data_IF_343467902444
#
_entry.id   IF_343467902444
#
_cell.length_a   1.000
_cell.length_b   1.000
_cell.length_c   1.000
_cell.angle_alpha   90.00
_cell.angle_beta   90.00
_cell.angle_gamma   90.00
#
_symmetry.space_group_name_H-M   'P 1'
#
loop_
_entity.id
_entity.type
_entity.pdbx_description
1 polymer ?
#
# COMPACT_ATOMS: atom_id res chain seq x y z
N UNK A 1 -27.34 11.00 -8.90
CA UNK A 1 -28.64 10.61 -9.92
C UNK A 1 -28.91 11.72 -10.35
N UNK A 2 -28.66 13.22 -10.26
CA UNK A 2 -28.88 14.39 -10.87
C UNK A 2 -28.45 14.51 -12.17
N UNK A 3 -27.28 14.00 -12.15
CA UNK A 3 -26.74 14.31 -13.45
C UNK A 3 -26.48 12.78 -14.16
N UNK A 4 -26.51 11.93 -13.82
CA UNK A 4 -26.83 10.59 -14.59
C UNK A 4 -27.95 9.66 -13.66
N UNK A 5 -28.95 10.18 -14.37
CA UNK A 5 -30.31 9.56 -13.78
C UNK A 5 -30.49 7.92 -13.65
N UNK A 6 -30.14 7.48 -15.09
CA UNK A 6 -29.77 6.06 -15.47
C UNK A 6 -28.53 4.92 -14.52
N UNK A 7 -27.50 5.99 -14.17
CA UNK A 7 -26.91 4.94 -13.78
C UNK A 7 -26.83 4.04 -12.67
N UNK A 8 -26.31 2.71 -13.43
CA UNK A 8 -26.90 1.17 -12.80
C UNK A 8 -25.78 1.00 -12.01
N UNK A 9 -24.33 1.14 -12.80
CA UNK A 9 -22.61 0.60 -12.20
C UNK A 9 -21.70 1.73 -12.18
N UNK A 10 -20.96 1.77 -11.43
CA UNK A 10 -19.90 2.07 -11.80
C UNK A 10 -18.42 1.15 -12.21
N UNK A 11 -17.68 0.87 -13.35
CA UNK A 11 -16.61 0.33 -13.25
C UNK A 11 -15.41 0.81 -12.57
N UNK A 12 -14.72 0.53 -11.48
CA UNK A 12 -13.29 1.38 -10.52
C UNK A 12 -12.89 0.22 -9.81
N UNK A 13 -11.46 0.50 -9.92
CA UNK A 13 -10.33 0.01 -9.17
C UNK A 13 -10.87 -0.09 -7.50
N UNK A 14 -11.65 -1.08 -6.98
CA UNK A 14 -12.01 -1.22 -5.57
C UNK A 14 -11.46 -1.89 -5.01
N UNK A 15 -10.24 -2.16 -5.06
CA UNK A 15 -9.48 -3.37 -4.19
C UNK A 15 -8.14 -2.64 -3.55
N UNK A 16 -7.22 -2.95 -2.85
CA UNK A 16 -6.11 -2.81 -1.89
C UNK A 16 -6.81 -1.15 -1.49
N UNK A 17 -5.50 -0.42 -1.82
CA UNK A 17 -5.83 0.89 -1.11
C UNK A 17 -6.90 1.61 -1.82
N UNK A 18 -7.70 1.38 -2.27
CA UNK A 18 -9.05 1.87 -3.27
C UNK A 18 -10.54 1.46 -2.41
N UNK A 19 -10.29 0.71 -1.64
CA UNK A 19 -11.45 0.50 -1.20
C UNK A 19 -11.30 1.13 0.26
N UNK A 20 -10.67 2.10 0.18
CA UNK A 20 -11.11 3.18 1.76
C UNK A 20 -12.15 4.29 0.88
N UNK A 21 -12.24 4.43 -0.46
CA UNK A 21 -12.85 5.18 -1.14
C UNK A 21 -14.24 4.88 -1.51
N UNK A 22 -14.60 3.61 -1.28
CA UNK A 22 -15.73 2.90 -1.40
C UNK A 22 -17.23 3.27 -0.87
N UNK A 23 -16.83 3.87 0.60
CA UNK A 23 -18.12 4.82 1.49
C UNK A 23 -18.51 5.47 1.19
N UNK A 24 -17.38 6.91 0.27
CA UNK A 24 -17.35 8.09 -0.19
C UNK A 24 -18.33 7.71 -2.08
N UNK A 25 -17.97 6.95 -2.50
CA UNK A 25 -18.54 6.31 -3.37
C UNK A 25 -20.04 6.04 -3.67
N UNK A 26 -20.66 5.21 -2.76
CA UNK A 26 -21.64 4.64 -2.48
C UNK A 26 -22.57 6.19 -1.73
N UNK A 27 -22.02 6.88 -1.03
CA UNK A 27 -22.31 7.83 -0.64
C UNK A 27 -22.85 8.93 -1.69
N UNK A 28 -22.79 8.91 -2.76
CA UNK A 28 -22.68 9.88 -4.38
C UNK A 28 -23.58 8.91 -4.80
N UNK A 29 -23.32 8.04 -5.10
CA UNK A 29 -23.59 7.44 -6.03
C UNK A 29 -25.20 6.80 -5.73
N UNK A 30 -25.49 6.61 -4.67
CA UNK A 30 -26.39 5.82 -3.78
C UNK A 30 -26.49 4.46 -3.90
N UNK A 31 -27.44 3.87 -2.50
CA UNK A 31 -27.24 2.25 -2.69
C UNK A 31 -27.63 1.26 -3.86
N UNK A 32 -28.33 1.63 -4.90
CA UNK A 32 -28.78 0.74 -5.67
C UNK A 32 -27.75 0.93 -7.05
N UNK A 33 -27.03 1.82 -6.76
CA UNK A 33 -25.72 1.52 -7.81
C UNK A 33 -24.45 0.50 -7.93
N UNK A 34 -24.69 -0.32 -8.43
CA UNK A 34 -23.21 -1.46 -8.61
C UNK A 34 -21.76 -0.92 -8.20
N UNK A 35 -20.90 -0.75 -7.63
CA UNK A 35 -19.44 -0.58 -8.00
C UNK A 35 -18.72 -1.91 -8.33
N UNK A 36 -17.88 -2.38 -9.56
CA UNK A 36 -17.40 -3.34 -9.63
C UNK A 36 -16.28 -2.92 -9.79
N UNK A 37 -15.37 -4.04 -9.53
CA UNK A 37 -13.88 -4.32 -10.05
C UNK A 37 -13.75 -4.34 -11.61
N UNK A 38 -12.67 -4.35 -12.37
CA UNK A 38 -12.70 -4.93 -13.70
C UNK A 38 -11.29 -5.71 -13.68
N UNK A 39 -10.20 -5.23 -13.52
CA UNK A 39 -9.00 -5.75 -13.82
C UNK A 39 -7.90 -5.86 -12.44
N UNK A 40 -7.19 -6.74 -12.66
CA UNK A 40 -5.61 -6.28 -11.89
C UNK A 40 -4.87 -6.45 -13.42
N UNK A 41 -4.58 -5.12 -13.55
CA UNK A 41 -3.51 -4.92 -14.67
C UNK A 41 -2.09 -4.23 -14.26
N UNK A 42 -1.03 -4.03 -14.59
CA UNK A 42 0.33 -3.16 -14.23
C UNK A 42 0.63 -2.81 -15.91
N UNK A 43 1.95 -2.53 -16.12
CA UNK A 43 2.30 -1.85 -17.17
C UNK A 43 3.14 -2.60 -17.90
N UNK A 44 3.57 -3.95 -17.05
CA UNK A 44 4.17 -4.91 -17.19
C UNK A 44 3.39 -6.42 -17.60
N UNK A 45 2.46 -6.53 -17.33
CA UNK A 45 1.40 -7.59 -17.54
C UNK A 45 -0.05 -7.34 -16.96
N UNK A 46 -0.63 -7.91 -17.84
CA UNK A 46 -2.50 -8.13 -17.49
C UNK A 46 -2.70 -9.22 -16.51
N UNK A 47 -2.71 -9.32 -15.25
CA UNK A 47 -2.60 -10.29 -14.53
C UNK A 47 -3.88 -10.88 -13.87
N UNK A 48 -4.90 -10.35 -14.04
CA UNK A 48 -6.48 -11.03 -13.46
C UNK A 48 -7.36 -10.12 -14.09
N UNK A 49 -8.75 -10.68 -14.18
CA UNK A 49 -9.87 -10.19 -14.25
C UNK A 49 -10.97 -10.63 -13.15
N UNK A 50 -11.63 -9.34 -13.14
CA UNK A 50 -12.80 -9.99 -11.90
C UNK A 50 -13.66 -10.87 -12.25
N UNK A 51 -13.50 -12.22 -11.06
CA UNK A 51 -14.16 -13.43 -10.92
C UNK A 51 -15.54 -13.23 -10.45
N UNK A 52 -15.81 -12.33 -9.17
CA UNK A 52 -17.58 -12.11 -9.02
C UNK A 52 -17.63 -10.51 -9.13
N UNK A 53 -18.72 -10.03 -9.92
CA UNK A 53 -18.70 -8.73 -10.02
C UNK A 53 -19.26 -8.08 -8.50
N UNK A 54 -19.58 -8.85 -7.78
CA UNK A 54 -20.30 -8.45 -6.20
C UNK A 54 -18.97 -8.15 -5.10
N UNK A 55 -18.12 -9.37 -5.42
CA UNK A 55 -17.04 -8.95 -5.06
C UNK A 55 -15.69 -8.54 -5.55
N UNK A 56 -15.37 -7.27 -4.80
CA UNK A 56 -14.66 -6.19 -5.44
C UNK A 56 -13.25 -6.65 -5.31
N UNK A 57 -12.15 -8.09 -4.79
CA UNK A 57 -11.89 -8.27 -4.49
C UNK A 57 -11.19 -9.42 -4.70
N UNK A 58 -11.83 -10.24 -5.78
CA UNK A 58 -12.05 -11.38 -6.19
C UNK A 58 -11.33 -11.58 -7.47
N UNK A 59 -10.43 -12.10 -7.93
CA UNK A 59 -9.96 -11.64 -9.39
C UNK A 59 -9.72 -13.14 -9.44
N UNK A 60 -9.99 -13.81 -10.82
CA UNK A 60 -9.22 -15.17 -11.70
C UNK A 60 -7.93 -14.42 -12.22
N UNK A 61 -6.51 -15.23 -12.01
CA UNK A 61 -5.91 -15.33 -12.86
C UNK A 61 -5.73 -15.45 -14.34
N UNK A 62 -5.23 -14.44 -15.14
CA UNK A 62 -5.57 -15.00 -17.19
C UNK A 62 -4.39 -16.00 -17.28
N UNK A 63 -5.09 -16.90 -18.25
CA UNK A 63 -4.15 -17.54 -18.33
C UNK A 63 -3.79 -17.33 -19.44
N UNK A 64 -3.11 -16.28 -19.71
CA UNK A 64 -2.23 -15.33 -20.57
C UNK A 64 -1.08 -16.34 -21.39
N UNK A 65 -0.26 -15.25 -22.43
CA UNK A 65 0.53 -15.58 -23.10
C UNK A 65 1.58 -15.64 -21.75
N UNK A 66 1.94 -15.10 -20.90
CA UNK A 66 3.11 -14.44 -20.17
C UNK A 66 2.92 -15.86 -18.74
N UNK A 67 4.23 -16.61 -18.20
CA UNK A 67 4.31 -17.13 -17.12
C UNK A 67 4.50 -16.42 -16.12
N UNK A 68 3.23 -16.63 -15.46
CA UNK A 68 2.99 -16.22 -14.25
C UNK A 68 3.28 -17.08 -13.06
N UNK A 69 4.21 -16.91 -12.07
CA UNK A 69 4.79 -17.26 -11.21
C UNK A 69 4.58 -16.76 -9.78
N UNK A 70 4.55 -17.71 -8.44
CA UNK A 70 4.27 -17.30 -6.53
C UNK A 70 4.86 -17.56 -6.42
N UNK A 71 5.95 -16.12 -5.60
CA UNK A 71 6.46 -16.80 -4.52
C UNK A 71 6.67 -16.45 -2.94
N UNK A 72 6.48 -17.53 -2.42
CA UNK A 72 5.97 -16.92 -1.09
C UNK A 72 6.48 -15.89 -0.24
N UNK A 73 5.37 -15.27 0.65
CA UNK A 73 5.94 -13.83 1.20
C UNK A 73 6.58 -14.56 2.69
N UNK A 74 6.09 -15.62 3.55
CA UNK A 74 6.29 -16.21 4.76
C UNK A 74 7.11 -16.70 4.79
N UNK A 75 8.25 -17.10 3.98
CA UNK A 75 9.12 -18.07 3.74
C UNK A 75 10.68 -17.17 4.60
N UNK A 76 11.51 -17.40 4.83
CA UNK A 76 13.03 -16.75 4.66
C UNK A 76 13.51 -17.27 3.41
N UNK A 77 14.17 -15.57 2.99
CA UNK A 77 14.36 -15.28 1.49
C UNK A 77 15.41 -16.66 0.92
N UNK A 78 16.51 -17.00 2.19
CA UNK A 78 17.31 -18.44 1.63
C UNK A 78 16.11 -19.86 1.64
N UNK A 79 14.97 -19.74 1.74
CA UNK A 79 14.03 -20.75 1.71
C UNK A 79 12.69 -20.56 0.94
N UNK A 80 12.52 -19.60 0.00
CA UNK A 80 11.75 -18.93 -1.10
C UNK A 80 12.44 -19.59 -2.08
N UNK A 81 11.19 -20.82 -2.52
CA UNK A 81 10.98 -21.28 -3.85
C UNK A 81 10.16 -21.09 -4.80
N UNK A 82 9.87 -20.79 -6.01
CA UNK A 82 9.13 -20.36 -6.51
C UNK A 82 8.15 -21.40 -6.88
N UNK A 83 7.15 -20.83 -5.87
CA UNK A 83 5.88 -21.78 -6.54
C UNK A 83 5.93 -22.06 -7.88
N UNK A 84 5.92 -23.12 -8.75
CA UNK A 84 6.92 -22.99 -10.10
C UNK A 84 4.95 -23.62 -10.10
N UNK A 85 4.52 -23.37 -11.72
CA UNK A 85 3.32 -24.59 -12.75
C UNK A 85 4.07 -25.45 -12.78
N UNK A 86 4.01 -26.92 -12.71
CA UNK A 86 4.92 -27.98 -13.06
C UNK A 86 4.04 -28.13 -14.60
N UNK A 87 4.90 -28.11 -15.52
CA UNK A 87 4.43 -28.47 -17.07
C UNK A 87 5.01 -29.91 -17.26
N UNK A 88 3.95 -31.04 -16.26
CA UNK A 88 3.76 -31.96 -17.32
C UNK A 88 3.05 -31.72 -18.76
N UNK A 89 3.23 -32.89 -19.24
CA UNK A 89 2.51 -32.60 -21.13
C UNK A 89 0.64 -32.90 -20.57
N UNK A 90 0.22 -33.13 -19.48
CA UNK A 90 -0.52 -33.46 -19.02
C UNK A 90 -1.67 -32.79 -17.73
N UNK A 91 -1.02 -31.80 -16.96
CA UNK A 91 -1.59 -31.05 -16.14
C UNK A 91 -0.98 -29.97 -15.50
N UNK A 92 -1.41 -28.69 -15.81
CA UNK A 92 -0.75 -27.50 -15.11
C UNK A 92 -1.30 -27.45 -13.55
N UNK A 93 -0.44 -27.77 -13.18
CA UNK A 93 -0.95 -27.69 -11.54
C UNK A 93 0.26 -26.65 -10.81
N UNK A 94 -0.75 -25.80 -10.39
CA UNK A 94 -0.12 -24.53 -9.35
C UNK A 94 -0.02 -25.03 -8.39
N UNK A 95 1.80 -24.90 -7.84
CA UNK A 95 2.38 -25.27 -6.27
C UNK A 95 1.85 -24.05 -5.44
N UNK A 96 0.48 -23.64 -5.38
CA UNK A 96 0.29 -22.86 -4.41
C UNK A 96 -0.73 -23.21 -3.72
N UNK A 97 -1.31 -22.55 -2.43
CA UNK A 97 -2.11 -22.96 -1.05
C UNK A 97 -2.87 -22.06 -1.33
N UNK A 98 -4.23 -22.56 -0.54
CA UNK A 98 -5.32 -21.60 -0.42
C UNK A 98 -4.92 -20.83 0.75
N UNK A 99 -5.61 -19.72 1.09
CA UNK A 99 -5.25 -18.71 1.86
C UNK A 99 -3.38 -18.50 1.86
N UNK A 100 -2.74 -18.63 1.26
CA UNK A 100 -1.29 -18.57 1.14
C UNK A 100 -0.92 -17.14 0.34
N UNK A 101 -0.12 -16.34 1.09
CA UNK A 101 0.42 -15.27 0.75
C UNK A 101 1.85 -15.22 -0.33
N UNK A 102 1.61 -14.82 -1.43
CA UNK A 102 2.37 -14.93 -2.22
C UNK A 102 2.76 -13.70 -3.42
N UNK A 103 4.22 -13.31 -3.35
CA UNK A 103 4.81 -12.12 -4.32
C UNK A 103 4.43 -12.58 -6.04
N UNK A 104 3.77 -11.52 -6.86
CA UNK A 104 4.24 -12.00 -8.47
C UNK A 104 4.88 -11.90 -8.93
N UNK A 105 5.46 -13.26 -9.90
CA UNK A 105 6.78 -12.93 -10.54
C UNK A 105 6.51 -13.31 -12.00
N UNK A 106 6.95 -12.49 -12.73
CA UNK A 106 6.25 -12.34 -14.21
C UNK A 106 7.63 -13.13 -15.51
N UNK A 107 7.12 -13.92 -16.10
CA UNK A 107 7.83 -13.55 -17.06
C UNK A 107 7.12 -13.39 -19.00
N UNK A 108 7.35 -12.69 -19.31
CA UNK A 108 6.71 -12.05 -20.52
C UNK A 108 7.39 -12.10 -21.41
N UNK A 109 6.41 -11.72 -22.94
CA UNK A 109 6.74 -11.89 -24.27
C UNK A 109 7.98 -11.05 -24.73
N UNK A 110 7.63 -9.66 -23.81
CA UNK A 110 8.24 -8.84 -23.98
C UNK A 110 9.88 -8.82 -23.25
N UNK A 111 10.53 -9.78 -22.72
CA UNK A 111 11.79 -9.10 -22.08
C UNK A 111 11.93 -9.17 -20.67
N UNK A 112 10.73 -9.62 -19.71
CA UNK A 112 10.51 -9.33 -18.28
C UNK A 112 11.17 -11.52 -18.15
N UNK A 113 11.95 -11.67 -17.17
CA UNK A 113 12.87 -12.75 -17.31
C UNK A 113 12.22 -13.06 -15.83
N UNK A 114 11.66 -13.87 -14.96
CA UNK A 114 11.53 -13.91 -13.46
C UNK A 114 11.42 -12.68 -13.12
N UNK A 115 10.71 -11.92 -13.32
CA UNK A 115 10.71 -10.72 -12.84
C UNK A 115 9.76 -10.60 -11.56
N UNK A 116 10.25 -9.84 -10.46
CA UNK A 116 9.20 -9.64 -9.14
C UNK A 116 8.54 -8.52 -9.50
N UNK A 117 7.35 -8.35 -9.52
CA UNK A 117 6.53 -7.79 -9.50
C UNK A 117 6.16 -7.06 -8.64
N UNK A 118 6.47 -7.29 -7.47
CA UNK A 118 6.16 -6.82 -6.51
C UNK A 118 4.62 -6.69 -5.74
N UNK A 119 4.01 -7.01 -6.47
CA UNK A 119 2.49 -7.30 -6.03
C UNK A 119 2.34 -8.25 -4.76
N UNK A 120 1.57 -8.19 -4.23
CA UNK A 120 1.53 -9.40 -3.46
C UNK A 120 -0.12 -9.77 -3.38
N UNK A 121 -0.46 -10.99 -3.44
CA UNK A 121 -1.78 -11.97 -3.77
C UNK A 121 -1.96 -12.77 -2.59
N UNK A 122 -3.25 -13.07 -2.23
CA UNK A 122 -3.84 -14.45 -1.42
C UNK A 122 -4.56 -15.11 -2.76
N UNK A 123 -4.22 -16.24 -2.20
CA UNK A 123 -4.49 -17.62 -2.81
C UNK A 123 -6.44 -17.79 -2.14
N UNK A 124 -7.51 -17.15 -3.03
CA UNK A 124 -8.74 -17.20 -2.63
C UNK A 124 -9.27 -18.98 -3.02
N UNK A 125 -8.67 -19.25 -3.79
CA UNK A 125 -9.14 -20.95 -4.56
C UNK A 125 -8.64 -21.35 -5.74
N UNK A 126 -9.54 -21.93 -6.47
CA UNK A 126 -9.13 -22.43 -7.82
C UNK A 126 -10.85 -22.11 -8.58
N UNK A 127 -10.88 -21.86 -9.61
CA UNK A 127 -11.81 -21.94 -10.54
C UNK A 127 -11.98 -23.16 -10.91
N UNK A 128 -13.51 -23.92 -10.83
CA UNK A 128 -13.73 -25.22 -10.90
C UNK A 128 -13.93 -25.29 -12.63
N UNK A 129 -13.77 -24.65 -13.71
CA UNK A 129 -13.50 -24.63 -14.85
C UNK A 129 -12.60 -24.83 -15.63
N UNK A 130 -11.64 -24.27 -15.50
CA UNK A 130 -10.25 -23.93 -16.05
C UNK A 130 -9.24 -24.20 -14.82
N UNK A 131 -9.35 -24.72 -13.82
CA UNK A 131 -8.49 -24.69 -12.62
C UNK A 131 -7.14 -23.75 -12.16
N UNK A 132 -7.71 -22.27 -12.81
CA UNK A 132 -7.12 -21.04 -12.69
C UNK A 132 -7.05 -20.33 -11.25
N UNK A 133 -6.01 -20.09 -10.44
CA UNK A 133 -6.43 -19.07 -9.33
C UNK A 133 -7.07 -18.21 -9.09
N UNK A 134 -8.07 -17.90 -8.41
CA UNK A 134 -8.70 -17.28 -7.77
C UNK A 134 -7.94 -16.20 -6.73
N UNK A 135 -7.61 -15.24 -6.57
CA UNK A 135 -6.35 -14.42 -5.70
C UNK A 135 -7.43 -13.13 -5.43
N UNK A 136 -7.10 -12.60 -4.28
CA UNK A 136 -7.53 -11.59 -3.45
C UNK A 136 -6.11 -10.51 -3.74
N UNK A 137 -6.21 -8.86 -4.38
CA UNK A 137 -5.14 -8.66 -3.67
C UNK A 137 -4.97 -7.61 -2.48
N UNK A 138 -3.87 -7.82 -2.31
CA UNK A 138 -3.27 -7.44 -0.49
C UNK A 138 -3.00 -6.06 -0.74
N UNK A 139 -1.68 -5.94 -2.04
CA UNK A 139 -0.99 -4.61 -2.04
C UNK A 139 0.43 -4.88 -2.94
N UNK A 140 1.41 -4.07 -2.46
CA UNK A 140 2.05 -4.39 -3.31
C UNK A 140 3.51 -4.84 -1.80
N UNK A 141 3.85 -5.84 -2.17
CA UNK A 141 5.16 -6.59 -1.01
C UNK A 141 6.58 -6.87 -2.08
N UNK A 142 6.77 -6.52 -2.83
CA UNK A 142 8.05 -6.92 -3.18
C UNK A 142 9.24 -6.44 -2.46
N UNK A 143 10.78 -6.10 -2.88
CA UNK A 143 11.92 -5.54 -2.66
C UNK A 143 11.79 -3.92 -2.45
N UNK A 144 10.68 -3.31 -2.65
CA UNK A 144 10.45 -2.01 -2.29
C UNK A 144 9.47 -1.68 -1.20
N UNK A 145 8.73 -2.78 -1.21
CA UNK A 145 7.90 -2.24 0.39
C UNK A 145 8.54 -3.09 1.05
N UNK A 146 9.67 -3.75 1.19
CA UNK A 146 10.23 -4.52 2.07
C UNK A 146 11.18 -3.09 3.29
N UNK A 147 11.12 -1.54 2.14
CA UNK A 147 11.60 -0.54 2.92
C UNK A 147 10.65 0.20 3.42
N UNK A 148 9.17 -0.05 3.23
CA UNK A 148 8.08 0.34 4.54
C UNK A 148 8.12 0.35 6.36
N UNK A 149 9.89 1.04 6.52
CA UNK A 149 9.86 1.02 7.76
C UNK A 149 10.95 2.32 7.61
N UNK A 150 11.02 3.22 9.18
CA UNK A 150 11.63 3.65 9.09
C UNK A 150 13.55 3.22 10.44
N UNK A 151 14.17 3.19 9.89
CA UNK A 151 15.44 2.47 10.97
C UNK A 151 16.31 3.81 11.08
N UNK A 152 16.26 4.32 12.36
CA UNK A 152 16.95 5.18 12.98
C UNK A 152 17.76 4.02 13.85
N UNK A 153 18.99 4.78 14.31
CA UNK A 153 19.81 3.55 15.14
C UNK A 153 19.84 2.02 14.86
N UNK A 154 19.79 1.70 16.03
CA UNK A 154 19.45 -0.22 15.56
C UNK A 154 17.57 -0.25 15.63
N UNK A 155 17.21 0.43 15.83
CA UNK A 155 15.25 0.62 15.79
C UNK A 155 15.04 0.66 14.51
N UNK A 156 13.50 -0.34 14.50
CA UNK A 156 12.63 -0.66 13.13
C UNK A 156 11.48 -0.09 13.32
N UNK A 157 10.82 0.73 12.58
CA UNK A 157 9.45 1.11 12.78
C UNK A 157 8.72 0.98 11.93
N UNK A 158 7.75 0.41 11.51
CA UNK A 158 6.65 -0.24 10.10
C UNK A 158 5.61 0.73 10.08
N UNK A 159 4.89 0.49 8.79
CA UNK A 159 4.22 1.63 8.10
C UNK A 159 3.15 1.33 9.19
N UNK A 160 2.50 0.25 9.50
CA UNK A 160 1.95 -0.18 10.82
C UNK A 160 1.33 0.39 12.05
N UNK A 161 2.72 0.46 12.51
CA UNK A 161 3.38 0.87 13.65
C UNK A 161 2.91 3.06 13.84
N UNK A 162 3.58 3.07 12.94
CA UNK A 162 3.35 4.65 12.36
C UNK A 162 1.78 5.03 11.77
N UNK A 163 0.86 4.50 11.45
CA UNK A 163 -0.10 4.45 11.46
C UNK A 163 -0.90 3.92 12.90
N UNK A 164 -0.83 3.50 13.80
CA UNK A 164 -1.02 3.37 15.20
C UNK A 164 -0.55 4.93 15.96
N UNK A 165 0.46 5.53 15.70
CA UNK A 165 0.82 6.36 16.32
C UNK A 165 -0.14 7.42 15.65
N UNK A 166 -0.58 7.78 14.83
CA UNK A 166 -1.82 9.00 14.26
C UNK A 166 -2.99 8.64 14.54
N UNK A 167 -3.46 7.23 14.66
CA UNK A 167 -4.82 6.89 14.81
C UNK A 167 -4.53 7.68 16.80
N UNK A 168 -3.69 6.67 17.57
CA UNK A 168 -3.50 7.31 18.91
C UNK A 168 -3.39 8.78 19.37
N UNK A 169 -3.43 9.36 18.14
CA UNK A 169 -2.77 10.80 18.48
C UNK A 169 -3.55 11.84 17.88
N UNK A 170 -4.70 11.53 16.63
CA UNK A 170 -5.42 12.24 15.91
C UNK A 170 -6.35 13.11 16.82
N UNK A 171 -6.94 12.78 17.71
CA UNK A 171 -7.46 13.81 18.64
C UNK A 171 -6.65 15.11 19.01
N UNK A 172 -5.43 15.11 18.79
CA UNK A 172 -4.44 15.83 19.18
C UNK A 172 -4.11 16.76 17.76
N UNK A 173 -4.18 16.01 17.11
CA UNK A 173 -3.94 16.51 15.54
C UNK A 173 -5.37 17.56 14.83
N UNK A 174 -6.75 17.24 15.98
CA UNK A 174 -8.09 17.77 15.18
C UNK A 174 -8.38 16.54 14.25
N UNK A 175 -8.09 15.74 13.92
CA UNK A 175 -8.30 14.76 12.78
C UNK A 175 -7.35 14.63 11.39
N UNK A 176 -6.98 13.72 11.43
CA UNK A 176 -5.92 13.49 9.74
C UNK A 176 -6.80 12.97 8.99
N UNK A 177 -6.35 14.11 7.45
CA UNK A 177 -6.91 13.97 5.96
C UNK A 177 -5.83 12.52 5.43
N UNK A 178 -4.60 13.07 5.53
CA UNK A 178 -3.72 11.92 4.88
C UNK A 178 -2.38 12.78 5.68
N UNK A 179 -1.31 11.60 5.75
CA UNK A 179 -0.68 12.02 6.14
C UNK A 179 1.43 10.98 5.61
N UNK A 180 2.73 11.12 5.78
CA UNK A 180 3.32 10.88 5.43
C UNK A 180 4.48 10.94 6.38
N UNK A 181 5.64 10.35 6.75
CA UNK A 181 6.52 10.26 7.82
C UNK A 181 7.92 9.98 6.71
N UNK A 182 9.29 10.89 7.12
CA UNK A 182 10.40 10.73 6.75
C UNK A 182 11.61 10.79 7.65
N UNK A 183 12.00 10.21 7.93
CA UNK A 183 13.35 10.27 8.75
C UNK A 183 14.39 11.85 8.31
N UNK A 184 14.65 12.58 9.46
CA UNK A 184 14.76 13.98 9.28
C UNK A 184 16.55 14.05 10.09
N UNK A 185 17.63 14.24 9.52
CA UNK A 185 18.78 13.93 9.84
C UNK A 185 19.45 15.29 9.51
N UNK A 186 18.37 16.26 9.73
CA UNK A 186 19.04 17.70 9.88
C UNK A 186 19.52 18.10 10.86
N UNK A 187 18.79 17.41 12.11
CA UNK A 187 19.57 17.22 13.00
C UNK A 187 20.92 16.66 13.93
N UNK A 188 21.91 17.13 14.69
CA UNK A 188 22.77 16.17 15.57
C UNK A 188 22.40 14.75 15.86
N UNK A 189 20.78 14.47 16.43
CA UNK A 189 20.24 13.64 16.57
C UNK A 189 19.32 13.42 15.48
N UNK A 190 19.03 12.63 14.97
CA UNK A 190 18.17 12.04 13.62
C UNK A 190 16.62 11.77 14.79
N UNK A 191 15.80 12.09 13.61
CA UNK A 191 14.51 11.81 14.35
C UNK A 191 13.33 11.38 13.40
N UNK A 192 12.56 11.26 13.73
CA UNK A 192 11.01 11.11 12.52
C UNK A 192 10.30 12.42 12.24
N UNK A 193 10.00 12.79 11.13
CA UNK A 193 9.54 13.66 10.41
C UNK A 193 7.99 13.49 9.97
N UNK A 194 7.12 13.82 10.61
CA UNK A 194 5.83 13.42 10.34
C UNK A 194 5.30 14.76 9.63
N UNK A 195 4.87 14.58 8.50
CA UNK A 195 3.64 15.74 7.57
C UNK A 195 2.58 15.22 7.62
N UNK A 196 1.69 16.28 8.31
CA UNK A 196 -0.19 15.71 7.94
C UNK A 196 -0.74 16.84 7.77
N UNK A 197 -1.76 16.62 6.61
CA UNK A 197 -3.04 17.17 6.45
C UNK A 197 -3.92 16.85 7.25
N UNK A 198 -4.55 18.19 7.61
CA UNK A 198 -5.37 17.91 8.78
C UNK A 198 -6.25 18.33 8.27
N UNK A 199 -7.93 17.37 9.22
CA UNK A 199 -9.38 18.26 8.68
C UNK A 199 -9.72 18.85 9.14
N UNK A 200 -9.16 19.84 10.32
CA UNK A 200 -9.64 21.06 10.75
C UNK A 200 -8.35 21.75 11.21
N UNK A 201 -8.22 22.69 12.27
CA UNK A 201 -7.40 23.68 13.17
C UNK A 201 -6.84 23.23 13.93
N UNK A 202 -6.10 22.49 14.07
CA UNK A 202 -5.48 21.77 14.94
C UNK A 202 -5.19 22.54 16.95
N UNK A 203 -5.51 23.79 16.76
CA UNK A 203 -5.53 25.10 17.89
C UNK A 203 -4.05 24.77 18.46
N UNK A 204 -4.40 24.38 19.81
CA UNK A 204 -3.09 24.72 20.76
C UNK A 204 -2.59 23.28 21.06
N UNK A 205 -3.56 22.05 21.12
CA UNK A 205 -3.14 20.61 20.97
C UNK A 205 -1.85 20.05 20.31
N UNK A 206 -1.92 21.15 19.31
CA UNK A 206 -0.51 20.78 18.16
C UNK A 206 0.69 20.24 18.93
N UNK A 207 0.83 21.18 19.59
CA UNK A 207 2.12 21.41 20.61
C UNK A 207 2.56 20.25 21.21
N UNK A 208 1.55 19.31 21.62
CA UNK A 208 1.85 18.28 22.54
C UNK A 208 1.71 17.16 21.31
N UNK A 209 1.40 17.15 20.06
CA UNK A 209 1.87 15.88 19.25
C UNK A 209 2.93 15.34 19.17
N UNK A 210 4.11 16.23 18.99
CA UNK A 210 5.63 15.42 19.20
C UNK A 210 5.94 14.82 20.27
N UNK A 211 5.85 14.82 20.90
CA UNK A 211 6.04 14.36 22.93
C UNK A 211 5.34 13.03 22.59
N UNK A 212 3.64 13.02 22.11
CA UNK A 212 3.29 12.11 22.72
C UNK A 212 2.88 10.99 21.66
N UNK A 213 3.65 11.53 19.91
CA UNK A 213 4.00 10.66 19.03
C UNK A 213 5.47 9.64 19.41
N UNK A 214 6.30 10.49 20.38
CA UNK A 214 7.60 9.83 20.74
C UNK A 214 6.91 8.81 21.68
N UNK A 215 5.77 9.23 22.80
CA UNK A 215 5.81 8.65 24.04
C UNK A 215 4.75 7.47 23.11
N UNK A 216 4.27 7.49 22.42
CA UNK A 216 3.45 5.77 21.20
C UNK A 216 4.61 5.21 20.77
N UNK A 217 5.42 5.61 20.08
CA UNK A 217 6.96 4.84 19.73
C UNK A 217 7.99 4.42 20.71
N UNK A 218 7.69 4.89 21.34
CA UNK A 218 8.72 4.16 23.24
C UNK A 218 7.96 3.32 23.67
N UNK A 219 6.48 3.10 23.70
CA UNK A 219 5.35 2.18 23.97
C UNK A 219 5.48 0.73 23.30
N UNK A 220 5.20 1.37 22.06
CA UNK A 220 5.19 0.11 21.16
C UNK A 220 6.51 -0.23 20.17
N UNK A 221 7.53 0.16 20.84
CA UNK A 221 8.72 -0.07 19.91
C UNK A 221 9.65 -0.30 20.92
N UNK A 222 10.62 -1.48 21.70
CA UNK A 222 11.03 -1.48 22.88
C UNK A 222 12.79 -1.42 21.95
N UNK A 223 13.07 -1.26 20.61
CA UNK A 223 14.15 -0.81 20.21
C UNK A 223 14.19 0.89 19.95
N UNK A 224 12.97 1.45 20.12
CA UNK A 224 13.41 3.06 19.59
C UNK A 224 13.28 3.25 21.05
N UNK A 225 12.24 2.45 22.23
CA UNK A 225 12.58 3.35 24.25
C UNK A 225 14.10 3.47 23.94
N UNK A 226 15.05 1.97 23.73
CA UNK A 226 16.30 1.95 23.94
C UNK A 226 16.90 2.91 23.53
N UNK A 227 16.92 2.91 22.23
CA UNK A 227 17.46 3.75 21.23
C UNK A 227 16.95 5.69 21.72
N UNK A 228 15.91 5.66 22.19
CA UNK A 228 15.71 7.02 22.14
C UNK A 228 16.09 7.90 23.78
N UNK A 229 16.28 6.74 24.69
CA UNK A 229 16.72 6.74 26.22
C UNK A 229 18.60 6.93 26.09
N UNK A 230 19.33 6.21 25.10
CA UNK A 230 20.26 6.11 24.90
C UNK A 230 20.41 8.04 24.01
N UNK A 231 19.85 8.62 23.97
CA UNK A 231 19.71 9.98 22.84
C UNK A 231 20.40 9.41 22.31
N UNK A 232 19.89 8.51 20.84
CA UNK A 232 20.88 8.24 19.38
C UNK A 232 19.30 8.71 18.73
N UNK A 233 17.94 8.76 19.20
CA UNK A 233 16.67 8.72 18.40
C UNK A 233 16.44 10.70 19.31
N UNK A 234 16.08 11.38 18.60
CA UNK A 234 15.43 12.58 18.75
C UNK A 234 13.49 12.37 18.77
N UNK A 235 13.20 13.54 19.48
CA UNK A 235 11.73 13.92 19.78
C UNK A 235 11.26 13.90 18.06
N UNK A 236 10.29 12.95 17.85
CA UNK A 236 10.03 13.12 16.37
C UNK A 236 9.43 14.86 16.05
N UNK A 237 9.58 15.43 15.14
CA UNK A 237 8.55 16.90 14.34
C UNK A 237 7.89 16.62 13.70
N UNK A 238 6.37 17.50 13.68
CA UNK A 238 5.76 17.26 13.30
C UNK A 238 5.39 18.13 12.28
N UNK A 239 5.45 18.63 11.07
CA UNK A 239 4.72 19.56 10.25
C UNK A 239 3.17 19.29 9.76
N UNK A 240 2.57 20.52 9.77
CA UNK A 240 1.13 20.36 9.56
C UNK A 240 1.36 21.03 7.96
N UNK A 241 0.86 20.33 6.90
CA UNK A 241 1.19 20.91 5.63
C UNK A 241 -0.64 21.28 5.40
N UNK A 242 -0.36 22.12 3.85
CA UNK A 242 -1.76 22.99 3.83
C UNK A 242 -3.00 22.22 3.32
N UNK A 243 -4.57 21.88 3.44
CA UNK A 243 -5.19 21.38 2.69
C UNK A 243 -4.93 21.22 0.90
N UNK A 244 -4.92 20.22 0.57
CA UNK A 244 -4.46 19.97 -1.06
C UNK A 244 -3.03 19.76 -0.96
N UNK A 245 -2.22 19.92 -0.01
CA UNK A 245 -0.92 19.40 -0.42
C UNK A 245 -0.62 18.16 -0.70
N UNK A 246 -1.23 16.95 -0.09
CA UNK A 246 -1.29 15.36 -0.77
C UNK A 246 -1.61 15.57 -2.28
N UNK A 247 -2.71 15.98 -1.65
CA UNK A 247 -2.97 16.20 -3.80
C UNK A 247 -2.12 17.03 -4.79
N UNK A 248 -1.47 18.29 -4.64
CA UNK A 248 -0.63 18.66 -5.59
C UNK A 248 0.41 17.91 -5.35
N UNK A 249 0.83 16.71 -4.34
CA UNK A 249 1.98 16.17 -4.62
C UNK A 249 1.64 14.98 -5.53
N UNK A 250 0.70 14.14 -5.61
CA UNK A 250 0.28 13.96 -6.42
C UNK A 250 0.57 14.15 -7.88
N UNK A 251 -0.46 15.04 -8.48
CA UNK A 251 -0.36 15.94 -9.47
C UNK A 251 1.36 16.63 -9.86
N UNK A 252 2.05 16.45 -9.20
CA UNK A 252 3.81 16.73 -8.82
C UNK A 252 4.20 15.47 -9.32
N UNK A 253 4.26 14.16 -8.86
CA UNK A 253 4.77 13.13 -9.36
C UNK A 253 4.09 12.61 -10.61
N UNK A 254 2.85 13.11 -11.06
CA UNK A 254 2.00 12.35 -12.00
C UNK A 254 3.53 13.19 -13.32
N UNK A 255 3.06 14.73 -13.06
CA UNK A 255 4.21 15.60 -13.80
C UNK A 255 5.34 15.37 -14.35
N UNK A 256 6.52 14.73 -13.13
CA UNK A 256 7.77 14.15 -13.07
C UNK A 256 8.18 12.70 -13.25
N UNK A 257 7.40 11.99 -13.31
CA UNK A 257 7.56 10.57 -13.69
C UNK A 257 6.63 9.52 -14.46
N UNK A 258 5.88 10.07 -15.65
CA UNK A 258 5.16 9.96 -16.24
C UNK A 258 4.21 8.76 -15.41
N UNK A 259 3.78 8.76 -14.47
CA UNK A 259 3.06 8.13 -14.13
C UNK A 259 1.67 8.17 -13.97
N UNK A 260 0.68 7.24 -14.48
CA UNK A 260 -0.82 7.88 -14.91
C UNK A 260 -1.15 8.30 -13.10
N UNK A 261 -2.52 9.08 -13.62
CA UNK A 261 -2.67 9.78 -12.38
C UNK A 261 -3.64 9.22 -11.35
N UNK A 262 -4.12 7.56 -11.90
CA UNK A 262 -4.43 6.79 -11.15
C UNK A 262 -3.69 5.71 -10.06
N UNK A 263 -2.58 5.92 -10.24
CA UNK A 263 -1.33 5.11 -9.83
C UNK A 263 -0.24 5.30 -8.85
N UNK A 264 -0.77 7.39 -8.47
CA UNK A 264 -0.02 7.79 -7.10
C UNK A 264 -0.61 7.40 -6.59
N UNK A 265 0.50 7.06 -5.63
CA UNK A 265 0.23 6.89 -3.69
C UNK A 265 1.17 7.61 -2.90
N UNK A 266 0.43 7.88 -1.88
CA UNK A 266 1.64 8.95 -1.10
C UNK A 266 1.92 7.89 0.06
N UNK A 267 3.15 7.57 -0.30
CA UNK A 267 3.69 6.30 0.92
C UNK A 267 3.68 6.74 2.45
N UNK A 268 3.40 6.21 2.96
CA UNK A 268 3.88 6.88 4.42
C UNK A 268 4.59 6.75 4.97
N UNK A 269 5.84 6.26 4.44
CA UNK A 269 7.17 6.15 4.54
C UNK A 269 8.14 7.16 3.27
N UNK A 270 8.29 8.10 3.68
CA UNK A 270 9.29 8.68 2.24
C UNK A 270 10.74 8.94 2.44
N UNK A 271 11.55 8.11 1.58
CA UNK A 271 13.45 8.07 2.18
C UNK A 271 13.85 9.21 0.68
N UNK A 272 13.09 9.32 -0.42
CA UNK A 272 13.11 9.78 -1.21
C UNK A 272 13.48 11.71 -0.75
N UNK A 273 15.26 12.25 -0.93
CA UNK A 273 15.28 13.72 -0.71
C UNK A 273 14.37 14.80 -1.28
N UNK A 274 14.06 14.11 -2.74
CA UNK A 274 13.21 15.35 -3.70
C UNK A 274 11.75 15.24 -2.78
N UNK A 275 11.44 14.00 -2.82
CA UNK A 275 9.86 14.23 -2.36
C UNK A 275 9.84 14.37 -0.77
N UNK A 276 10.79 14.47 -0.13
CA UNK A 276 10.91 15.14 1.13
C UNK A 276 10.93 16.96 1.38
N UNK A 277 11.81 17.30 0.53
CA UNK A 277 11.91 18.74 -0.22
C UNK A 277 10.87 19.74 -0.84
N UNK A 278 9.73 18.60 -1.35
CA UNK A 278 8.98 18.93 -1.77
C UNK A 278 7.79 19.22 -0.78
N UNK A 279 7.26 18.33 0.51
CA UNK A 279 6.81 18.48 0.73
C UNK A 279 7.25 19.64 2.57
#
# INVERSE_FOLDING_TARGET
RQIWPQLCVILANASGPFATLIPEIRHYAGPDVSVQSVVIASSEAFLAVVYDPRDLNLYRVVGSDDVIEFLPVDKPEESKYLAQSILTPLLYRWNVEVGGKYEVVLTTRDGFWRYRLGDVVEIAGFNPHNGQPLIRYIGVGGLHFFNMHIRLAKEMTTETQLRNVIDATSDLFGGVYEFCVSPDYRQVVARYAFFAELQGDPGAKISAVPTASHDQLQKHNENYLKDSQMGKIGVPCVRVVRLGTFGDYRGWKVATKDAATGQVKVAVVIWVETDGAWL
#
